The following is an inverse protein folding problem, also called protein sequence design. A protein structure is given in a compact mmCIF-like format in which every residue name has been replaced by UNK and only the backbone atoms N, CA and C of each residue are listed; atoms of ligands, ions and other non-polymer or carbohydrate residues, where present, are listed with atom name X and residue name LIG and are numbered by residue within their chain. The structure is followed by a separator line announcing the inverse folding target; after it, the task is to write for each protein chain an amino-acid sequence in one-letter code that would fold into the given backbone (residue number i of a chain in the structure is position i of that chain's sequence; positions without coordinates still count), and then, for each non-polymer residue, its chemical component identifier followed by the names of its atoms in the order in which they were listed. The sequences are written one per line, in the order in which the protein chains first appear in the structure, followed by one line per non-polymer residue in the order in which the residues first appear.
data_IF_915526127083
#
_entry.id   IF_915526127083
#
_cell.length_a   1.000
_cell.length_b   1.000
_cell.length_c   1.000
_cell.angle_alpha   90.00
_cell.angle_beta   90.00
_cell.angle_gamma   90.00
#
_symmetry.space_group_name_H-M   'P 1'
#
loop_
_entity.id
_entity.type
_entity.pdbx_description
1 polymer ?
#
# COMPACT_ATOMS: atom_id res chain seq x y z
N UNK A 1 -5.88 33.72 -15.93
CA UNK A 1 -4.78 32.69 -16.60
C UNK A 1 -4.96 31.40 -15.57
N UNK A 2 -4.86 30.39 -16.17
CA UNK A 2 -5.17 29.07 -15.98
C UNK A 2 -3.25 28.86 -14.81
N UNK A 3 -3.53 28.94 -13.98
CA UNK A 3 -2.29 28.36 -12.61
C UNK A 3 -2.29 26.74 -13.13
N UNK A 4 -1.41 26.14 -13.68
CA UNK A 4 -1.03 25.02 -14.14
C UNK A 4 -1.17 24.48 -13.18
N UNK A 5 -1.17 22.72 -13.08
CA UNK A 5 -1.16 22.20 -11.42
C UNK A 5 -0.21 21.64 -11.61
N UNK A 6 0.77 21.56 -10.17
CA UNK A 6 1.94 21.51 -9.33
C UNK A 6 2.11 19.68 -9.73
N UNK A 7 3.17 18.79 -10.46
CA UNK A 7 3.42 17.94 -10.55
C UNK A 7 3.74 16.96 -9.77
N UNK A 8 2.71 15.63 -9.86
CA UNK A 8 2.97 14.34 -8.89
C UNK A 8 3.69 13.60 -9.49
N UNK A 9 4.91 13.00 -8.99
CA UNK A 9 5.33 11.68 -10.62
C UNK A 9 4.91 10.72 -9.64
N UNK A 10 4.18 9.33 -10.17
CA UNK A 10 4.22 8.02 -10.03
C UNK A 10 5.34 7.18 -10.92
N UNK A 11 5.89 6.53 -9.76
CA UNK A 11 6.67 5.65 -10.58
C UNK A 11 6.25 3.79 -10.19
N UNK A 12 6.21 3.45 -11.20
CA UNK A 12 5.39 2.04 -10.65
C UNK A 12 6.25 0.94 -11.15
N UNK A 13 5.35 -0.34 -11.16
CA UNK A 13 5.81 -1.40 -11.67
C UNK A 13 6.17 -2.50 -10.67
N UNK A 14 6.60 -3.78 -10.61
CA UNK A 14 6.68 -4.83 -10.49
C UNK A 14 7.74 -5.26 -9.15
N UNK A 15 7.54 -5.66 -7.76
CA UNK A 15 8.65 -6.37 -7.36
C UNK A 15 9.66 -6.43 -8.44
N UNK A 16 11.48 -6.07 -7.96
CA UNK A 16 12.76 -6.65 -8.99
C UNK A 16 12.58 -6.13 -10.25
N UNK A 17 11.49 -4.72 -9.97
CA UNK A 17 11.76 -4.09 -11.68
C UNK A 17 12.48 -3.08 -11.66
N UNK A 18 13.64 -2.74 -10.63
CA UNK A 18 14.60 -1.88 -10.32
C UNK A 18 14.13 -0.56 -9.84
N UNK A 19 13.02 0.06 -9.56
CA UNK A 19 11.84 0.96 -9.70
C UNK A 19 13.10 2.36 -8.40
N UNK A 20 13.61 1.50 -7.50
CA UNK A 20 14.50 2.13 -6.54
C UNK A 20 15.37 3.01 -7.56
N UNK A 21 16.42 1.90 -7.88
CA UNK A 21 17.33 2.53 -8.69
C UNK A 21 17.16 3.78 -9.27
N UNK A 22 15.83 3.70 -10.59
CA UNK A 22 15.54 4.83 -11.32
C UNK A 22 14.78 6.08 -10.34
N UNK A 23 14.33 5.68 -9.60
CA UNK A 23 13.70 7.07 -8.78
C UNK A 23 15.26 7.86 -7.73
N UNK A 24 16.52 6.64 -7.52
CA UNK A 24 17.93 7.80 -7.00
C UNK A 24 18.16 8.48 -8.44
N UNK A 25 18.41 7.61 -9.57
CA UNK A 25 18.78 8.37 -10.94
C UNK A 25 18.07 9.41 -11.05
N UNK A 26 17.08 9.32 -10.54
CA UNK A 26 16.10 10.80 -11.38
C UNK A 26 16.39 12.08 -10.02
N UNK A 27 16.62 11.50 -9.08
CA UNK A 27 16.61 12.68 -7.82
C UNK A 27 18.05 13.20 -8.16
N UNK A 28 18.80 12.06 -8.60
CA UNK A 28 20.73 12.81 -8.75
C UNK A 28 20.85 13.85 -9.81
N UNK A 29 19.89 13.43 -11.27
CA UNK A 29 19.84 14.07 -12.18
C UNK A 29 19.11 15.39 -12.38
N UNK A 30 17.80 15.69 -11.40
CA UNK A 30 17.26 16.66 -11.15
C UNK A 30 17.30 17.32 -10.27
N UNK A 31 17.39 16.69 -8.98
CA UNK A 31 18.44 17.76 -8.32
C UNK A 31 17.10 18.22 -7.45
N UNK A 32 15.48 18.32 -7.78
CA UNK A 32 14.47 18.98 -6.88
C UNK A 32 13.66 18.07 -6.91
N UNK A 33 14.22 16.20 -6.50
CA UNK A 33 12.77 15.02 -6.52
C UNK A 33 12.76 14.69 -5.11
N UNK A 34 11.81 14.47 -4.13
CA UNK A 34 11.68 14.14 -3.16
C UNK A 34 11.28 12.84 -3.13
N UNK A 35 11.78 11.52 -2.96
CA UNK A 35 11.12 10.25 -3.07
C UNK A 35 10.54 9.94 -1.80
N UNK A 36 9.07 9.57 -1.95
CA UNK A 36 8.36 8.72 -1.05
C UNK A 36 8.13 7.63 -1.54
N UNK A 37 8.05 6.55 -0.64
CA UNK A 37 7.61 5.11 -0.71
C UNK A 37 6.46 4.59 -0.84
N UNK A 38 5.88 4.08 -1.57
CA UNK A 38 4.67 3.39 -1.83
C UNK A 38 4.47 2.18 -1.48
N UNK A 39 4.60 1.57 -0.13
CA UNK A 39 5.14 0.15 0.17
C UNK A 39 4.30 0.03 1.34
N UNK A 40 3.58 -1.12 1.73
CA UNK A 40 2.86 -1.58 2.85
C UNK A 40 3.67 -2.09 4.08
N UNK A 41 5.06 -2.42 3.68
CA UNK A 41 6.06 -3.14 4.89
C UNK A 41 6.79 -2.03 5.20
N UNK A 42 7.46 -1.44 3.92
CA UNK A 42 8.41 -0.78 4.37
C UNK A 42 8.90 0.49 5.39
N UNK A 43 7.76 1.26 5.45
CA UNK A 43 6.75 2.06 6.63
C UNK A 43 6.96 1.41 8.26
N UNK A 44 7.41 0.29 8.19
CA UNK A 44 7.15 -0.06 9.61
C UNK A 44 9.19 -0.49 10.05
N UNK A 45 9.39 -0.17 11.21
CA UNK A 45 11.14 -0.22 11.38
C UNK A 45 11.01 -1.70 12.00
N UNK A 46 12.25 -2.19 11.18
CA UNK A 46 12.68 -3.73 11.90
C UNK A 46 12.49 -4.39 10.97
N UNK A 47 11.17 -4.03 9.49
CA UNK A 47 10.86 -5.31 8.55
C UNK A 47 12.01 -5.10 7.10
N UNK A 48 13.43 -5.07 7.51
CA UNK A 48 14.05 -4.30 6.56
C UNK A 48 14.21 -5.26 5.55
N UNK A 49 15.11 -6.47 6.01
CA UNK A 49 15.66 -7.51 4.41
C UNK A 49 14.22 -8.16 4.23
N UNK A 50 13.26 -8.62 4.64
CA UNK A 50 11.44 -8.72 3.99
C UNK A 50 11.16 -8.25 3.07
N UNK A 51 11.06 -6.52 3.49
CA UNK A 51 10.75 -5.67 2.95
C UNK A 51 11.79 -5.19 1.36
N UNK A 52 12.96 -5.93 1.55
CA UNK A 52 14.14 -5.12 0.49
C UNK A 52 13.87 -3.76 0.55
N UNK A 53 13.95 -3.02 1.94
CA UNK A 53 14.21 -1.63 2.38
C UNK A 53 15.78 -1.34 1.57
N UNK A 54 15.81 -0.17 1.33
CA UNK A 54 17.25 0.17 0.98
C UNK A 54 18.24 0.69 2.02
N UNK A 55 19.37 0.16 2.05
CA UNK A 55 19.88 -0.15 2.82
C UNK A 55 19.88 1.59 3.81
N UNK A 56 20.48 1.62 5.02
CA UNK A 56 21.15 2.68 5.88
C UNK A 56 21.91 3.60 4.73
N UNK A 57 22.69 2.96 4.44
CA UNK A 57 23.19 4.06 3.89
C UNK A 57 22.98 5.29 2.34
N UNK A 58 22.01 4.20 1.56
CA UNK A 58 21.27 4.12 0.80
C UNK A 58 19.86 5.40 1.52
N UNK A 59 19.21 5.31 2.21
CA UNK A 59 18.51 5.70 3.11
C UNK A 59 19.03 7.63 3.19
N UNK A 60 20.74 7.73 3.79
CA UNK A 60 20.72 8.08 4.57
C UNK A 60 21.40 9.50 3.17
N UNK A 61 21.90 8.56 2.05
CA UNK A 61 21.92 9.54 0.94
C UNK A 61 20.84 10.05 -0.06
N UNK A 62 20.15 9.38 -0.01
CA UNK A 62 18.61 9.17 -0.88
C UNK A 62 17.40 9.07 0.28
N UNK A 63 17.09 10.07 0.89
CA UNK A 63 15.98 10.11 2.12
C UNK A 63 14.54 9.51 1.25
N UNK A 64 14.10 8.64 1.79
CA UNK A 64 12.76 8.15 1.31
C UNK A 64 11.92 8.39 3.03
N UNK A 65 10.70 9.43 2.12
CA UNK A 65 9.75 9.58 3.17
C UNK A 65 8.56 7.97 3.43
N UNK A 66 8.15 7.62 4.52
CA UNK A 66 7.64 6.96 4.47
C UNK A 66 8.14 5.42 4.63
N UNK A 67 9.25 5.63 5.32
CA UNK A 67 9.75 4.07 5.32
C UNK A 67 10.60 4.36 7.05
N UNK A 68 10.21 3.36 7.86
CA UNK A 68 10.34 3.65 8.81
C UNK A 68 10.10 4.41 10.31
N UNK A 69 8.69 4.64 9.57
CA UNK A 69 8.15 5.45 10.46
C UNK A 69 6.97 5.24 11.60
N UNK A 70 6.73 3.86 11.64
CA UNK A 70 6.05 3.02 12.53
C UNK A 70 6.26 1.93 13.01
N UNK A 71 6.22 1.23 14.48
CA UNK A 71 6.56 0.39 14.84
C UNK A 71 5.32 -1.57 14.28
N UNK A 72 5.33 -2.18 14.27
CA UNK A 72 4.63 -3.38 13.92
C UNK A 72 3.74 -3.52 14.79
N UNK A 73 3.34 -3.14 16.62
CA UNK A 73 2.31 -2.31 17.33
C UNK A 73 1.26 -1.99 16.81
N UNK A 74 1.44 -1.08 15.74
CA UNK A 74 0.83 0.01 15.40
C UNK A 74 0.36 -0.67 13.96
N UNK A 75 -0.99 -0.37 13.46
CA UNK A 75 -1.68 -0.75 12.31
C UNK A 75 -1.39 0.76 11.30
N UNK A 76 -0.40 0.53 10.52
CA UNK A 76 -0.80 1.74 9.56
C UNK A 76 -1.21 1.45 8.39
N UNK A 77 -2.67 1.94 8.31
CA UNK A 77 -3.66 1.46 7.32
C UNK A 77 -3.75 1.98 6.07
N UNK A 78 -4.05 1.65 4.47
CA UNK A 78 -4.13 2.55 3.68
C UNK A 78 -4.77 3.74 3.83
N UNK A 79 -5.40 4.10 4.39
CA UNK A 79 -6.30 5.35 4.97
C UNK A 79 -5.37 6.67 5.34
N UNK A 80 -4.64 6.38 6.36
CA UNK A 80 -3.36 6.94 7.29
C UNK A 80 -2.05 6.97 5.94
N UNK A 81 -1.46 6.02 5.11
CA UNK A 81 -0.74 6.26 3.95
C UNK A 81 -1.62 6.84 3.22
N UNK A 82 -2.57 7.29 2.63
CA UNK A 82 -3.46 8.72 1.80
C UNK A 82 -2.93 9.46 2.30
N UNK A 83 -3.31 9.72 3.75
CA UNK A 83 -3.37 11.33 4.31
C UNK A 83 -1.92 12.05 4.43
N UNK A 84 -1.10 11.15 5.20
CA UNK A 84 0.47 11.15 5.22
C UNK A 84 0.65 11.50 3.81
N UNK A 85 0.81 11.09 2.69
CA UNK A 85 1.45 10.62 1.49
C UNK A 85 0.72 11.94 1.26
N UNK A 86 -0.63 12.88 1.06
CA UNK A 86 -0.74 13.96 0.41
C UNK A 86 -0.16 15.18 1.53
N UNK A 87 -0.21 14.92 2.59
CA UNK A 87 0.17 15.86 3.61
C UNK A 87 2.17 16.27 3.22
N UNK A 88 2.41 14.99 2.73
CA UNK A 88 4.21 15.16 2.17
C UNK A 88 4.17 15.71 0.88
N UNK A 89 3.14 15.14 0.22
CA UNK A 89 2.81 16.06 -1.53
C UNK A 89 2.99 17.52 -1.03
N UNK A 90 2.10 18.40 -0.15
CA UNK A 90 1.57 19.70 0.17
C UNK A 90 3.78 19.88 0.30
N UNK A 91 3.84 19.35 1.34
CA UNK A 91 4.76 19.84 1.82
C UNK A 91 6.30 20.04 1.19
N UNK A 92 6.72 18.89 0.51
CA UNK A 92 7.71 18.97 -1.02
C UNK A 92 7.47 19.82 -1.58
N UNK A 93 6.05 20.38 -2.29
CA UNK A 93 5.97 21.61 -2.87
C UNK A 93 6.31 22.73 -2.15
N UNK A 94 5.62 22.82 -0.88
CA UNK A 94 6.20 24.05 -0.69
C UNK A 94 7.45 24.49 -0.36
N UNK A 95 8.48 23.24 -0.38
CA UNK A 95 9.79 22.88 -0.66
C UNK A 95 10.30 23.16 -1.90
N UNK A 96 9.24 24.02 -3.11
CA UNK A 96 9.93 24.18 -4.40
C UNK A 96 10.49 22.89 -5.03
N UNK A 97 10.65 21.47 -4.59
CA UNK A 97 10.34 19.89 -4.87
C UNK A 97 9.46 19.21 -5.73
N UNK A 98 9.90 17.77 -6.04
CA UNK A 98 8.84 17.55 -6.94
C UNK A 98 8.24 15.93 -6.13
N UNK A 99 7.10 15.77 -5.78
CA UNK A 99 7.26 14.90 -5.27
C UNK A 99 7.21 13.29 -6.20
N UNK A 100 7.93 12.30 -5.94
CA UNK A 100 8.51 11.24 -6.72
C UNK A 100 8.03 9.79 -5.81
N UNK A 101 6.57 9.56 -5.95
CA UNK A 101 5.76 8.21 -5.43
C UNK A 101 6.80 7.31 -6.04
N UNK A 102 7.24 6.27 -5.27
CA UNK A 102 8.03 4.58 -6.04
C UNK A 102 7.29 3.72 -5.35
N UNK A 103 6.94 2.89 -5.73
CA UNK A 103 6.32 1.69 -5.47
C UNK A 103 5.77 0.52 -6.46
N UNK A 104 4.98 -0.55 -5.72
CA UNK A 104 4.58 -1.57 -6.24
C UNK A 104 3.29 -1.63 -5.64
N UNK A 105 2.57 -1.65 -4.83
CA UNK A 105 1.32 -1.31 -3.93
C UNK A 105 0.42 -0.12 -4.90
N UNK A 106 -0.33 -1.13 -5.76
CA UNK A 106 -0.95 -0.33 -6.76
C UNK A 106 -2.27 -0.21 -6.49
N UNK A 107 -3.09 -0.82 -5.54
CA UNK A 107 -4.23 -0.02 -4.32
C UNK A 107 -3.47 1.29 -3.85
N UNK A 108 -2.66 1.65 -3.22
CA UNK A 108 -2.38 2.88 -2.80
C UNK A 108 -2.12 3.90 -3.83
N UNK A 109 -2.01 3.70 -4.74
CA UNK A 109 -1.95 4.54 -6.27
C UNK A 109 -2.81 4.94 -6.42
N UNK A 110 -3.88 3.89 -6.71
CA UNK A 110 -5.23 4.03 -6.98
C UNK A 110 -6.25 4.82 -6.24
N UNK A 111 -5.80 4.64 -4.85
CA UNK A 111 -6.95 5.21 -4.03
C UNK A 111 -5.95 6.81 -3.84
N UNK A 112 -4.58 6.89 -3.96
CA UNK A 112 -4.17 8.40 -4.03
C UNK A 112 -4.81 9.17 -5.05
N UNK A 113 -4.84 8.76 -6.28
CA UNK A 113 -5.26 8.85 -7.32
C UNK A 113 -6.72 9.57 -7.36
N UNK A 114 -7.59 8.24 -7.23
CA UNK A 114 -9.27 9.02 -7.03
C UNK A 114 -9.82 9.17 -5.88
N UNK A 115 -8.90 8.81 -4.77
CA UNK A 115 -9.93 9.14 -3.77
C UNK A 115 -9.94 7.90 -3.08
N UNK A 116 -10.15 8.16 -1.48
CA UNK A 116 -10.20 7.11 -0.78
C UNK A 116 -12.17 6.88 -1.02
N UNK A 117 -13.11 5.99 -0.91
CA UNK A 117 -14.24 5.94 -0.79
C UNK A 117 -15.08 6.03 0.90
N UNK A 118 -15.66 6.48 1.22
CA UNK A 118 -16.78 6.62 2.35
C UNK A 118 -16.46 5.41 3.40
N UNK A 119 -16.18 4.58 3.05
CA UNK A 119 -16.15 3.42 4.18
C UNK A 119 -15.83 3.73 5.27
N UNK A 120 -16.52 2.90 6.11
CA UNK A 120 -16.11 2.68 7.67
C UNK A 120 -14.81 2.24 8.28
N UNK A 121 -14.42 2.60 8.60
CA UNK A 121 -13.25 2.13 9.12
C UNK A 121 -13.32 0.82 9.37
N UNK A 122 -12.47 -0.04 9.71
CA UNK A 122 -12.20 -1.27 9.94
C UNK A 122 -12.38 -1.49 12.05
N UNK A 123 -13.10 -2.18 12.26
CA UNK A 123 -13.27 -2.47 13.75
C UNK A 123 -12.80 -3.46 14.31
N UNK A 124 -11.87 -3.47 15.03
CA UNK A 124 -11.40 -4.80 15.57
C UNK A 124 -11.90 -5.84 16.31
N UNK A 125 -12.76 -5.44 16.83
CA UNK A 125 -14.29 -5.94 17.40
C UNK A 125 -14.95 -6.80 16.71
N UNK A 126 -15.85 -6.28 15.68
CA UNK A 126 -16.27 -6.73 14.74
C UNK A 126 -15.70 -8.10 13.66
N UNK A 127 -14.39 -7.94 13.74
CA UNK A 127 -13.35 -8.28 12.87
C UNK A 127 -13.06 -9.96 13.58
N UNK A 128 -12.57 -9.44 14.71
CA UNK A 128 -12.28 -10.60 15.57
C UNK A 128 -13.44 -11.97 15.82
N UNK A 129 -14.95 -10.95 15.91
CA UNK A 129 -16.12 -12.33 16.15
C UNK A 129 -16.01 -12.59 14.50
N UNK A 130 -15.81 -12.08 13.61
CA UNK A 130 -16.04 -12.54 11.74
C UNK A 130 -15.16 -13.69 12.43
N UNK A 131 -13.55 -13.74 12.40
CA UNK A 131 -12.45 -14.76 12.23
C UNK A 131 -12.84 -15.73 13.34
N UNK A 132 -13.37 -15.14 14.54
CA UNK A 132 -13.98 -16.58 15.60
C UNK A 132 -14.99 -17.34 14.68
N UNK A 133 -15.97 -16.84 13.78
CA UNK A 133 -16.68 -17.47 13.31
C UNK A 133 -16.23 -18.26 12.46
N UNK A 134 -15.60 -17.88 11.51
CA UNK A 134 -14.78 -18.80 10.34
C UNK A 134 -14.06 -19.91 11.14
N UNK A 135 -13.83 -19.91 11.89
CA UNK A 135 -13.12 -20.95 12.75
C UNK A 135 -14.47 -22.49 13.14
N UNK A 136 -15.58 -21.89 13.41
CA UNK A 136 -16.77 -22.86 14.37
C UNK A 136 -17.68 -23.17 12.82
N UNK A 137 -17.77 -21.83 11.85
CA UNK A 137 -18.33 -22.45 10.80
C UNK A 137 -18.09 -22.42 9.26
N UNK A 138 -17.12 -22.14 9.25
CA UNK A 138 -16.44 -21.82 8.26
C UNK A 138 -16.79 -20.98 6.96
N UNK A 139 -15.36 -20.60 6.04
CA UNK A 139 -16.00 -19.04 5.63
C UNK A 139 -16.93 -18.96 4.63
N UNK A 140 -17.77 -20.20 4.27
CA UNK A 140 -18.34 -20.72 2.92
C UNK A 140 -20.13 -20.01 3.69
N UNK A 141 -19.93 -20.42 5.46
CA UNK A 141 -21.54 -19.55 6.16
C UNK A 141 -21.33 -18.26 6.09
N UNK A 142 -20.08 -17.31 5.99
CA UNK A 142 -19.90 -16.07 6.09
C UNK A 142 -20.04 -15.20 4.76
N UNK A 143 -20.09 -16.50 3.93
CA UNK A 143 -20.10 -16.48 2.24
C UNK A 143 -21.72 -15.92 1.59
N UNK A 144 -22.34 -17.00 2.37
CA UNK A 144 -23.54 -16.95 2.32
C UNK A 144 -24.67 -16.09 2.63
N UNK A 145 -23.68 -15.45 4.12
CA UNK A 145 -24.12 -14.28 5.59
C UNK A 145 -24.34 -13.05 4.00
N UNK A 146 -22.85 -13.37 3.28
CA UNK A 146 -22.55 -11.45 2.54
C UNK A 146 -23.62 -11.94 1.58
N UNK A 147 -23.91 -12.97 0.70
CA UNK A 147 -25.14 -13.31 -0.19
C UNK A 147 -26.29 -12.70 -0.45
N UNK A 148 -26.43 -13.11 1.32
CA UNK A 148 -27.60 -12.45 1.48
C UNK A 148 -28.26 -10.36 2.04
N UNK A 149 -26.42 -10.28 2.56
CA UNK A 149 -26.36 -8.77 3.16
C UNK A 149 -26.65 -7.88 1.87
N UNK A 150 -25.83 -8.52 0.52
CA UNK A 150 -24.98 -7.61 -0.25
C UNK A 150 -24.59 -8.64 -1.13
N UNK A 151 -25.58 -9.25 -1.93
CA UNK A 151 -25.98 -9.82 -3.00
C UNK A 151 -24.43 -9.47 -4.45
N UNK A 152 -24.13 -8.19 -4.88
CA UNK A 152 -23.73 -7.58 -5.83
C UNK A 152 -21.61 -7.97 -5.32
N UNK A 153 -21.27 -7.33 -3.70
CA UNK A 153 -20.14 -7.85 -3.41
C UNK A 153 -19.99 -9.29 -3.44
N UNK A 154 -20.95 -9.86 -2.57
CA UNK A 154 -21.04 -11.63 -2.26
C UNK A 154 -20.39 -12.28 -4.50
N UNK A 155 -20.97 -11.99 -4.85
CA UNK A 155 -20.62 -12.41 -6.46
C UNK A 155 -19.53 -12.00 -6.78
N UNK A 156 -19.01 -10.55 -6.45
CA UNK A 156 -17.69 -10.47 -7.20
C UNK A 156 -16.62 -11.23 -6.26
N UNK A 157 -16.46 -11.42 -5.21
CA UNK A 157 -16.12 -11.78 -4.76
C UNK A 157 -15.96 -13.58 -4.36
N UNK A 158 -14.59 -13.79 -4.26
CA UNK A 158 -14.68 -15.42 -4.13
C UNK A 158 -15.12 -15.74 -3.09
N UNK A 159 -15.63 -17.03 -3.21
CA UNK A 159 -15.83 -18.12 -1.79
C UNK A 159 -14.84 -18.36 -0.78
N UNK A 160 -13.63 -18.35 -1.15
CA UNK A 160 -12.47 -19.03 -0.39
C UNK A 160 -11.66 -17.50 0.23
N UNK A 161 -12.26 -16.00 -0.25
CA UNK A 161 -11.65 -15.05 -0.21
C UNK A 161 -12.02 -14.41 0.83
N UNK A 162 -10.88 -15.08 2.18
CA UNK A 162 -11.09 -14.67 3.26
C UNK A 162 -11.26 -13.46 3.91
N UNK A 163 -10.44 -12.98 3.34
CA UNK A 163 -10.22 -11.22 3.95
C UNK A 163 -10.95 -9.97 2.95
N UNK A 164 -11.21 -10.30 1.83
CA UNK A 164 -12.88 -10.09 1.22
C UNK A 164 -13.93 -10.05 2.04
N UNK A 165 -14.60 -11.20 1.91
CA UNK A 165 -15.49 -11.41 2.53
C UNK A 165 -15.81 -10.77 4.06
N UNK A 166 -14.97 -10.66 4.95
CA UNK A 166 -14.82 -10.05 6.10
C UNK A 166 -14.52 -8.73 6.26
N UNK A 167 -13.96 -8.14 5.02
CA UNK A 167 -13.96 -6.94 5.13
C UNK A 167 -15.53 -6.26 4.50
N UNK A 168 -15.99 -7.14 3.34
CA UNK A 168 -17.48 -6.93 3.18
C UNK A 168 -18.67 -6.66 4.17
N UNK A 169 -18.67 -8.08 5.00
CA UNK A 169 -19.26 -8.29 6.24
C UNK A 169 -19.04 -6.71 7.41
N UNK A 170 -18.14 -6.62 7.59
CA UNK A 170 -17.73 -5.51 8.22
C UNK A 170 -17.99 -4.51 7.95
N UNK A 171 -18.38 -3.76 6.40
CA UNK A 171 -19.06 -2.83 5.82
C UNK A 171 -20.22 -2.81 5.74
N UNK A 172 -21.06 -4.01 5.94
CA UNK A 172 -22.34 -4.34 5.75
C UNK A 172 -23.15 -4.14 7.07
N UNK A 173 -22.31 -4.54 8.21
CA UNK A 173 -22.78 -4.42 9.85
C UNK A 173 -22.47 -2.59 9.98
N UNK A 174 -21.47 -2.54 9.67
CA UNK A 174 -21.37 -1.02 10.38
C UNK A 174 -21.92 0.38 9.54
N UNK A 175 -22.09 0.04 8.12
CA UNK A 175 -23.15 0.93 7.69
C UNK A 175 -24.02 0.85 7.59
N UNK A 176 -25.13 0.14 7.69
CA UNK A 176 -26.41 -0.33 8.11
C UNK A 176 -26.82 -0.02 7.00
N UNK A 177 -26.39 -0.31 5.58
CA UNK A 177 -26.24 0.51 4.11
C UNK A 177 -26.22 -0.73 3.22
N UNK A 178 -27.30 -0.32 2.17
CA UNK A 178 -25.77 -1.21 0.90
C UNK A 178 -25.09 -0.34 0.28
N UNK A 179 -23.93 -1.15 -0.49
CA UNK A 179 -23.24 -0.47 -0.75
C UNK A 179 -22.89 0.25 -1.98
N UNK A 180 -24.16 0.88 -2.54
CA UNK A 180 -24.51 1.78 -3.49
C UNK A 180 -24.20 3.45 -2.93
N UNK A 181 -23.95 3.47 -1.76
CA UNK A 181 -23.13 4.95 -1.04
C UNK A 181 -21.71 5.01 -0.93
N UNK A 182 -21.26 4.07 -1.90
CA UNK A 182 -19.77 3.67 -2.15
C UNK A 182 -18.97 4.22 -3.15
N UNK A 183 -19.80 4.89 -3.72
CA UNK A 183 -19.30 5.75 -4.66
C UNK A 183 -18.55 7.23 -4.60
N UNK A 184 -18.97 8.00 -3.66
CA UNK A 184 -18.40 9.24 -2.73
C UNK A 184 -17.10 9.07 -2.07
N UNK A 185 -15.82 9.39 -3.03
CA UNK A 185 -14.65 9.61 -2.54
C UNK A 185 -15.35 10.67 -1.42
N UNK A 186 -14.16 10.00 0.18
CA UNK A 186 -14.37 10.47 1.00
C UNK A 186 -12.86 11.21 0.85
N UNK A 187 -12.13 11.69 0.53
CA UNK A 187 -10.59 12.29 0.08
C UNK A 187 -10.90 12.83 -1.12
N UNK A 188 -10.42 14.31 -1.51
CA UNK A 188 -10.31 14.93 -2.30
C UNK A 188 -9.29 14.58 -3.59
N UNK A 189 -9.41 14.11 -4.63
CA UNK A 189 -8.50 12.86 -5.64
C UNK A 189 -7.52 13.79 -5.72
N UNK A 190 -6.04 13.25 -6.05
CA UNK A 190 -4.97 13.67 -6.26
C UNK A 190 -4.98 14.38 -7.84
N UNK A 191 -5.23 13.32 -8.73
CA UNK A 191 -5.71 14.16 -10.31
C UNK A 191 -6.34 14.74 -10.10
N UNK A 192 -7.57 15.57 -9.22
CA UNK A 192 -8.07 16.99 -9.24
C UNK A 192 -7.30 17.78 -8.97
N UNK A 193 -6.71 18.08 -7.94
CA UNK A 193 -5.48 19.17 -7.58
C UNK A 193 -4.36 19.11 -8.00
N UNK A 194 -3.88 17.98 -8.53
CA UNK A 194 -2.33 17.75 -8.86
C UNK A 194 -1.86 17.45 -10.77
N UNK A 195 -0.94 17.91 -11.22
CA UNK A 195 -0.59 16.87 -12.12
C UNK A 195 -0.26 15.75 -12.01
N UNK A 196 -0.94 14.74 -12.17
CA UNK A 196 -0.02 13.47 -12.26
C UNK A 196 0.25 12.52 -13.53
N UNK A 197 1.70 12.25 -13.28
CA UNK A 197 2.99 12.14 -14.57
C UNK A 197 3.07 10.84 -13.97
N UNK A 198 2.71 9.99 -14.57
CA UNK A 198 2.67 8.40 -14.54
C UNK A 198 3.29 7.32 -15.57
N UNK A 199 4.39 7.03 -14.55
CA UNK A 199 5.69 6.11 -15.43
C UNK A 199 5.71 4.86 -14.88
N UNK A 200 5.05 3.83 -15.76
CA UNK A 200 5.48 2.57 -15.35
C UNK A 200 6.36 2.14 -16.06
N UNK A 201 7.68 0.78 -14.87
CA UNK A 201 8.33 0.17 -15.38
C UNK A 201 8.09 -1.35 -15.58
N UNK A 202 8.30 -1.78 -16.97
CA UNK A 202 7.32 -2.70 -17.24
C UNK A 202 8.77 -4.02 -17.58
N UNK A 203 8.87 -5.32 -17.33
CA UNK A 203 10.18 -6.00 -17.99
C UNK A 203 9.73 -6.69 -19.18
N UNK A 204 10.48 -6.13 -20.47
CA UNK A 204 10.16 -6.85 -21.65
C UNK A 204 9.85 -8.18 -21.57
N UNK A 205 10.75 -8.52 -20.92
CA UNK A 205 10.51 -10.10 -20.12
C UNK A 205 10.36 -11.05 -19.10
N UNK A 206 8.90 -11.42 -19.44
CA UNK A 206 8.65 -11.76 -17.89
C UNK A 206 9.21 -13.41 -17.38
N UNK A 207 10.28 -13.74 -18.20
CA UNK A 207 10.80 -15.06 -17.49
C UNK A 207 12.49 -14.47 -17.12
N UNK A 208 12.90 -13.25 -17.53
CA UNK A 208 13.84 -12.78 -16.60
C UNK A 208 13.67 -11.91 -15.21
N UNK A 209 11.86 -11.53 -15.32
CA UNK A 209 11.84 -11.20 -13.82
C UNK A 209 11.46 -11.88 -13.25
N UNK A 210 11.35 -13.50 -13.57
CA UNK A 210 10.84 -14.13 -12.96
C UNK A 210 12.58 -14.51 -11.78
N UNK A 211 13.11 -14.66 -12.86
CA UNK A 211 15.03 -14.70 -12.47
C UNK A 211 15.27 -14.25 -11.35
N UNK A 212 15.07 -12.77 -11.68
CA UNK A 212 15.49 -11.90 -10.67
C UNK A 212 14.12 -11.79 -9.56
N UNK A 213 13.51 -12.19 -9.30
CA UNK A 213 12.01 -12.35 -8.36
C UNK A 213 13.05 -13.82 -7.32
N UNK A 214 13.10 -14.41 -8.41
CA UNK A 214 13.84 -15.60 -7.55
C UNK A 214 15.28 -15.78 -6.89
N UNK A 215 16.16 -14.98 -7.83
CA UNK A 215 17.64 -14.41 -7.42
C UNK A 215 17.82 -13.61 -6.03
N UNK A 216 16.45 -12.62 -6.52
CA UNK A 216 16.31 -11.44 -5.05
C UNK A 216 15.47 -12.42 -3.87
N UNK A 217 14.63 -13.28 -3.77
CA UNK A 217 14.01 -14.16 -2.72
C UNK A 217 15.58 -14.80 -2.07
N UNK A 218 16.30 -15.57 -2.72
CA UNK A 218 17.45 -16.73 -2.29
C UNK A 218 18.70 -15.40 -1.66
N UNK A 219 18.60 -14.12 -2.41
CA UNK A 219 19.85 -13.10 -1.40
C UNK A 219 19.10 -13.00 0.00
N UNK A 220 17.78 -12.80 -0.01
CA UNK A 220 16.95 -11.89 1.15
C UNK A 220 17.19 -13.23 2.48
N UNK A 221 16.95 -14.64 1.99
CA UNK A 221 17.51 -15.69 2.73
C UNK A 221 18.63 -15.65 3.31
N UNK A 222 19.74 -15.37 2.21
CA UNK A 222 21.19 -15.21 2.71
C UNK A 222 21.44 -14.12 3.59
N UNK A 223 20.79 -13.20 3.21
CA UNK A 223 21.00 -11.82 4.32
C UNK A 223 20.30 -11.69 5.73
N UNK A 224 19.48 -13.23 6.25
CA UNK A 224 19.19 -13.03 7.41
C UNK A 224 17.32 -12.73 7.67
N UNK A 225 16.71 -13.07 6.71
CA UNK A 225 15.22 -12.84 6.55
C UNK A 225 14.75 -13.78 7.62
N UNK A 226 15.36 -14.76 7.81
CA UNK A 226 14.32 -15.91 8.57
C UNK A 226 14.31 -15.18 10.30
N UNK A 227 16.15 -14.95 10.31
CA UNK A 227 16.38 -14.24 11.66
C UNK A 227 15.71 -13.08 11.66
N UNK A 228 15.49 -12.35 10.83
CA UNK A 228 14.94 -11.34 11.23
C UNK A 228 13.34 -11.40 11.63
N UNK A 229 12.41 -12.48 10.75
CA UNK A 229 11.19 -12.41 10.93
C UNK A 229 11.34 -13.26 12.64
N UNK A 230 12.33 -14.14 13.27
CA UNK A 230 11.95 -14.82 14.28
C UNK A 230 12.61 -13.73 15.36
N UNK A 231 13.23 -13.01 14.94
CA UNK A 231 13.41 -11.12 16.08
C UNK A 231 11.58 -10.66 16.14
N UNK A 232 11.32 -10.49 14.85
CA UNK A 232 10.48 -9.24 15.14
C UNK A 232 8.84 -10.58 15.69
N UNK A 233 8.98 -11.71 15.77
CA UNK A 233 8.06 -12.78 16.55
C UNK A 233 8.26 -12.66 17.61
N UNK A 234 9.59 -12.82 18.24
CA UNK A 234 9.30 -12.54 19.69
C UNK A 234 9.42 -11.45 19.96
N UNK A 235 10.06 -9.95 19.22
CA UNK A 235 9.49 -9.22 20.28
C UNK A 235 8.31 -8.07 20.13
N UNK A 236 7.23 -8.89 18.97
CA UNK A 236 5.70 -8.47 18.79
C UNK A 236 4.54 -9.12 19.26
N UNK A 237 5.26 -10.53 19.58
CA UNK A 237 4.76 -11.69 19.40
C UNK A 237 3.25 -11.79 18.17
N UNK A 238 4.07 -11.57 17.07
CA UNK A 238 2.90 -11.85 16.06
C UNK A 238 2.54 -13.34 16.00
#
# INVERSE_FOLDING_TARGET
MQTSKLPVIFLLGPTASGKTDWAIAWQKKFGRIEIVSVDSVMVYKGCDIGSAKPSPETLKAHPHHLVNETSLDQIFSVADFCETATTLIEEIHQRKNIPLLVGGSMMYFNLLKNGLSSLPSADPILRAKLEDRIDKEGIVSLHDELQTLNPEAANAIKPQDTQRIIRALEVAHLSGMHPKILDEASSVPLSSIYQLLEYGIFPLDRAKLHERIESRQHRLINEGLIEEVQGLNKAYKL
#
